data_IF_869258878069
#
_entry.id   IF_869258878069
#
_cell.length_a   1.000
_cell.length_b   1.000
_cell.length_c   1.000
_cell.angle_alpha   90.00
_cell.angle_beta   90.00
_cell.angle_gamma   90.00
#
_symmetry.space_group_name_H-M   'P 1'
#
loop_
_entity.id
_entity.type
_entity.pdbx_description
1 polymer ?
#
# COMPACT_ATOMS: atom_id res chain seq x y z
N UNK A 1 10.08 7.55 -37.70
CA UNK A 1 9.66 8.29 -36.53
C UNK A 1 8.33 9.69 -37.38
N UNK A 2 9.50 10.36 -37.76
CA UNK A 2 8.20 11.17 -38.42
C UNK A 2 7.15 10.83 -39.12
N UNK A 3 7.53 9.57 -40.06
CA UNK A 3 6.34 9.21 -41.12
C UNK A 3 4.88 8.66 -39.76
N UNK A 4 5.76 7.98 -38.75
CA UNK A 4 4.69 7.53 -37.98
C UNK A 4 3.73 7.95 -37.40
N UNK A 5 4.69 9.41 -37.00
CA UNK A 5 3.39 10.39 -36.44
C UNK A 5 2.69 11.39 -37.25
N UNK A 6 3.36 11.07 -38.58
CA UNK A 6 2.06 11.69 -39.39
C UNK A 6 0.89 10.72 -40.03
N UNK A 7 1.49 9.14 -39.99
CA UNK A 7 0.44 7.99 -40.68
C UNK A 7 -0.45 7.38 -39.47
N UNK A 8 -0.18 7.11 -38.41
CA UNK A 8 -1.13 6.63 -36.69
C UNK A 8 -2.06 7.86 -36.86
N UNK A 9 -3.19 6.85 -36.72
CA UNK A 9 -4.92 7.23 -36.18
C UNK A 9 -4.42 7.74 -34.48
N UNK A 10 -3.75 7.25 -33.89
CA UNK A 10 -3.73 7.25 -32.31
C UNK A 10 -2.30 6.52 -31.49
N UNK A 11 -2.55 7.16 -30.68
CA UNK A 11 -1.46 6.65 -29.60
C UNK A 11 -1.16 5.52 -29.69
N UNK A 12 -2.19 4.45 -29.81
CA UNK A 12 -1.48 2.75 -29.54
C UNK A 12 -0.81 2.36 -30.78
N UNK A 13 -1.21 2.77 -32.07
CA UNK A 13 -0.33 2.60 -33.33
C UNK A 13 0.74 3.12 -33.20
N UNK A 14 1.01 4.04 -32.74
CA UNK A 14 2.34 4.78 -32.83
C UNK A 14 2.92 3.96 -31.77
N UNK A 15 2.76 3.84 -30.68
CA UNK A 15 3.26 2.98 -29.89
C UNK A 15 4.21 1.44 -30.30
N UNK A 16 3.64 0.91 -30.76
CA UNK A 16 3.66 -0.33 -31.62
C UNK A 16 4.55 -0.05 -32.70
N UNK A 17 4.77 1.44 -33.40
CA UNK A 17 5.62 1.35 -34.41
C UNK A 17 6.97 2.42 -34.23
N UNK A 18 6.92 2.73 -32.99
CA UNK A 18 7.83 3.46 -32.32
C UNK A 18 8.93 2.48 -32.27
N UNK A 19 10.19 2.92 -33.12
CA UNK A 19 11.57 2.51 -32.80
C UNK A 19 12.22 2.38 -31.89
N UNK A 20 12.35 1.86 -30.85
CA UNK A 20 12.29 2.01 -29.01
C UNK A 20 14.36 2.54 -29.36
N UNK A 21 14.83 2.95 -30.46
CA UNK A 21 16.09 3.73 -30.63
C UNK A 21 16.68 4.69 -31.56
N UNK A 22 15.89 5.55 -32.07
CA UNK A 22 16.38 6.80 -32.77
C UNK A 22 14.94 7.57 -32.31
N UNK A 23 15.93 8.77 -31.61
CA UNK A 23 15.29 9.86 -31.01
C UNK A 23 15.14 11.24 -32.85
N UNK A 24 13.85 11.62 -33.20
CA UNK A 24 14.07 12.39 -34.07
C UNK A 24 14.43 14.13 -33.48
N UNK A 25 15.37 14.70 -34.17
CA UNK A 25 15.86 15.97 -33.75
C UNK A 25 14.44 17.01 -34.04
N UNK A 26 14.48 17.61 -32.39
CA UNK A 26 13.57 18.85 -32.59
C UNK A 26 13.14 19.30 -33.28
N UNK A 27 14.09 19.97 -34.15
CA UNK A 27 13.88 20.83 -35.44
C UNK A 27 12.97 20.50 -36.27
N UNK A 28 12.82 18.84 -36.60
CA UNK A 28 11.93 18.27 -37.97
C UNK A 28 10.58 17.99 -37.42
N UNK A 29 10.40 17.67 -36.46
CA UNK A 29 9.48 17.58 -35.08
C UNK A 29 8.48 19.23 -34.94
N UNK A 30 9.44 20.54 -34.93
CA UNK A 30 8.58 22.02 -35.12
C UNK A 30 8.23 21.70 -36.62
N UNK A 31 9.29 21.87 -37.81
CA UNK A 31 8.61 21.80 -38.80
C UNK A 31 7.18 20.85 -39.50
N UNK A 32 7.33 20.13 -39.00
CA UNK A 32 6.16 18.98 -38.81
C UNK A 32 4.73 19.28 -38.25
N UNK A 33 4.61 20.01 -36.97
CA UNK A 33 3.80 20.74 -36.38
C UNK A 33 3.68 21.86 -36.90
N UNK A 34 4.01 22.71 -37.54
CA UNK A 34 4.05 23.99 -38.70
C UNK A 34 2.66 23.17 -39.61
N UNK A 35 2.69 22.58 -40.21
CA UNK A 35 1.73 21.88 -41.00
C UNK A 35 0.50 20.17 -40.39
N UNK A 36 1.16 19.91 -39.56
CA UNK A 36 0.02 18.75 -39.06
C UNK A 36 0.34 18.58 -37.58
N UNK A 37 -0.16 18.46 -36.63
CA UNK A 37 -0.20 17.89 -35.60
C UNK A 37 -1.26 17.00 -35.32
N UNK A 38 -1.08 15.70 -35.04
CA UNK A 38 -1.81 14.63 -34.54
C UNK A 38 -2.86 14.97 -32.93
N UNK A 39 -4.03 14.45 -33.35
CA UNK A 39 -5.22 15.42 -32.06
C UNK A 39 -4.25 14.19 -31.04
N UNK A 40 -4.29 13.54 -31.13
CA UNK A 40 -3.66 12.15 -29.88
C UNK A 40 -2.53 12.71 -28.88
N UNK A 41 -1.96 13.45 -29.94
CA UNK A 41 -0.14 13.65 -29.51
C UNK A 41 -0.32 13.85 -28.21
N UNK A 42 -1.44 14.78 -27.31
CA UNK A 42 -0.85 15.37 -26.23
C UNK A 42 -1.16 14.01 -25.14
N UNK A 43 -1.72 12.79 -25.58
CA UNK A 43 -1.86 11.89 -24.79
C UNK A 43 -0.89 11.10 -25.00
N UNK A 44 -0.01 11.03 -25.50
CA UNK A 44 1.06 10.20 -26.35
C UNK A 44 2.44 10.03 -25.14
N UNK A 45 2.38 9.57 -24.15
CA UNK A 45 3.22 8.70 -23.42
C UNK A 45 4.56 8.66 -24.26
N UNK A 46 4.59 7.22 -24.99
CA UNK A 46 5.39 7.08 -26.14
C UNK A 46 6.44 7.88 -26.99
N UNK A 47 5.48 9.14 -27.04
CA UNK A 47 6.28 9.99 -28.03
C UNK A 47 6.77 11.13 -27.05
N UNK A 48 6.03 11.49 -26.03
CA UNK A 48 6.35 12.61 -25.69
C UNK A 48 7.79 12.36 -24.43
N UNK A 49 7.87 11.09 -23.64
CA UNK A 49 8.83 10.88 -23.07
C UNK A 49 10.16 11.34 -23.62
N UNK A 50 10.46 10.81 -24.65
CA UNK A 50 11.52 11.11 -25.68
C UNK A 50 11.93 12.47 -25.55
N UNK A 51 11.19 13.54 -25.41
CA UNK A 51 11.23 15.19 -25.27
C UNK A 51 11.86 15.69 -24.14
N UNK A 52 12.15 16.60 -23.82
CA UNK A 52 12.52 17.46 -22.10
C UNK A 52 11.50 17.72 -22.15
N UNK A 53 10.92 17.60 -20.58
CA UNK A 53 9.73 18.86 -20.28
C UNK A 53 9.81 20.01 -20.85
N UNK A 54 10.67 20.78 -20.51
CA UNK A 54 10.36 22.04 -20.96
C UNK A 54 10.31 22.59 -22.26
N UNK A 55 10.67 21.22 -23.22
CA UNK A 55 10.39 21.26 -24.80
C UNK A 55 8.68 20.78 -25.41
N UNK A 56 8.57 19.64 -24.58
CA UNK A 56 6.80 19.78 -24.48
C UNK A 56 6.19 20.79 -23.66
N UNK A 57 6.47 21.81 -23.38
CA UNK A 57 6.08 22.57 -22.79
C UNK A 57 5.54 23.87 -23.53
N UNK A 58 6.88 24.03 -24.26
CA UNK A 58 7.16 25.18 -25.47
C UNK A 58 5.92 24.98 -26.35
N UNK A 59 5.85 23.70 -26.83
CA UNK A 59 4.58 23.00 -27.69
C UNK A 59 3.22 22.94 -27.10
N UNK A 60 3.17 22.72 -25.81
CA UNK A 60 1.78 23.32 -25.30
C UNK A 60 1.34 24.81 -25.44
N UNK A 61 2.24 25.48 -24.99
CA UNK A 61 2.33 27.20 -25.31
C UNK A 61 2.02 27.64 -26.61
N UNK A 62 2.83 26.97 -27.30
CA UNK A 62 2.15 27.21 -28.65
C UNK A 62 1.16 26.69 -29.30
N UNK A 63 0.15 26.03 -28.82
CA UNK A 63 -0.75 25.44 -28.95
C UNK A 63 -1.27 24.39 -30.13
N UNK A 64 0.04 23.13 -30.46
CA UNK A 64 0.23 22.34 -30.64
C UNK A 64 0.12 20.77 -30.06
N UNK A 65 0.02 20.97 -28.53
CA UNK A 65 -0.46 20.15 -28.08
C UNK A 65 -1.63 20.01 -26.54
N UNK A 66 -2.51 19.50 -26.41
CA UNK A 66 -2.79 20.06 -24.75
C UNK A 66 -2.37 18.98 -23.72
N UNK A 67 -1.51 18.82 -22.80
CA UNK A 67 -1.28 17.64 -21.93
C UNK A 67 -2.33 17.24 -20.96
N UNK A 68 -2.72 15.99 -20.61
CA UNK A 68 -3.67 15.75 -19.33
C UNK A 68 -2.69 15.45 -18.26
N UNK A 69 -3.39 15.47 -17.01
CA UNK A 69 -2.92 15.42 -15.68
C UNK A 69 -1.37 14.29 -15.51
N UNK A 70 -2.01 13.56 -16.22
CA UNK A 70 -1.09 12.03 -15.56
C UNK A 70 0.78 12.42 -16.80
N UNK A 71 0.01 12.72 -17.95
CA UNK A 71 1.24 13.28 -18.83
C UNK A 71 2.02 14.13 -18.42
N UNK A 72 1.39 15.64 -17.59
CA UNK A 72 1.79 16.62 -17.49
C UNK A 72 3.10 15.90 -15.92
N UNK A 73 2.66 15.29 -14.75
CA UNK A 73 2.80 14.50 -13.66
C UNK A 73 4.33 13.84 -14.13
N UNK A 74 3.85 12.35 -15.59
CA UNK A 74 4.89 11.53 -15.96
C UNK A 74 6.28 12.35 -16.51
N UNK A 75 6.02 13.46 -17.32
CA UNK A 75 7.30 13.95 -18.04
C UNK A 75 7.87 15.44 -16.71
N UNK A 76 7.39 15.88 -15.91
CA UNK A 76 7.76 16.76 -14.83
C UNK A 76 8.68 15.43 -13.94
N UNK A 77 8.02 14.15 -13.52
CA UNK A 77 8.94 13.69 -12.73
C UNK A 77 10.48 13.07 -13.31
N UNK A 78 10.65 13.03 -14.62
CA UNK A 78 11.68 12.32 -15.46
C UNK A 78 12.53 13.76 -15.57
N UNK A 79 12.20 15.04 -15.85
CA UNK A 79 12.70 15.90 -16.25
C UNK A 79 14.22 16.04 -15.27
N UNK A 80 14.60 15.62 -14.66
CA UNK A 80 16.03 15.40 -13.56
C UNK A 80 16.77 14.52 -14.23
N UNK A 81 16.69 14.24 -15.41
CA UNK A 81 16.90 13.06 -16.22
C UNK A 81 17.51 13.92 -17.64
N UNK A 82 17.12 15.40 -17.91
CA UNK A 82 17.56 16.39 -19.08
C UNK A 82 18.68 16.37 -18.36
N UNK A 83 19.67 17.56 -19.18
CA UNK A 83 21.16 18.43 -19.21
C UNK A 83 20.35 19.63 -18.64
N UNK A 84 19.16 19.93 -18.44
CA UNK A 84 18.25 21.76 -17.91
C UNK A 84 18.65 21.64 -16.30
N UNK A 85 19.12 22.59 -15.81
CA UNK A 85 19.01 22.91 -14.98
C UNK A 85 17.78 23.03 -13.55
N UNK A 86 17.80 22.75 -12.59
CA UNK A 86 17.29 22.80 -11.27
C UNK A 86 15.88 23.79 -11.58
N UNK A 87 16.66 25.17 -12.20
CA UNK A 87 16.22 26.32 -11.86
C UNK A 87 15.49 26.48 -13.08
N UNK A 88 15.76 25.93 -14.25
CA UNK A 88 14.93 25.90 -15.39
C UNK A 88 13.53 25.06 -15.61
N UNK A 89 14.25 24.22 -15.29
CA UNK A 89 12.63 23.32 -15.03
C UNK A 89 12.02 23.98 -14.42
N UNK A 90 11.84 24.73 -12.83
CA UNK A 90 10.82 24.63 -12.22
C UNK A 90 10.50 26.42 -12.29
N UNK A 91 11.05 26.88 -13.27
CA UNK A 91 11.18 28.34 -13.04
C UNK A 91 10.69 29.04 -14.41
N UNK A 92 11.04 27.96 -15.25
CA UNK A 92 11.09 28.88 -16.84
C UNK A 92 9.31 29.24 -17.23
N UNK A 93 8.37 28.03 -16.74
CA UNK A 93 7.00 27.75 -16.84
C UNK A 93 5.98 28.36 -15.78
N UNK A 94 5.21 29.13 -14.89
CA UNK A 94 4.60 29.13 -13.90
C UNK A 94 3.82 28.08 -13.66
N UNK A 95 3.30 27.34 -14.42
CA UNK A 95 2.05 26.26 -14.70
C UNK A 95 3.25 25.08 -14.01
N UNK A 96 4.55 24.99 -13.97
CA UNK A 96 5.28 23.83 -12.86
C UNK A 96 4.89 23.63 -11.95
N UNK A 97 5.43 25.04 -10.91
CA UNK A 97 4.44 25.53 -9.33
C UNK A 97 3.12 25.67 -9.27
N UNK A 98 2.75 25.90 -9.84
CA UNK A 98 0.96 26.51 -10.06
C UNK A 98 0.61 25.09 -9.56
N UNK A 99 0.58 24.02 -10.81
CA UNK A 99 0.22 23.09 -11.30
C UNK A 99 0.43 21.65 -11.20
N UNK A 100 1.83 21.60 -11.97
CA UNK A 100 2.51 20.25 -12.07
C UNK A 100 2.89 19.44 -11.54
N UNK A 101 3.14 20.25 -9.92
CA UNK A 101 4.00 19.76 -9.12
C UNK A 101 3.29 19.09 -8.11
N UNK A 102 2.11 19.38 -8.19
CA UNK A 102 0.64 18.96 -7.32
C UNK A 102 0.35 17.46 -7.92
N UNK A 103 0.66 17.26 -9.18
CA UNK A 103 -0.15 16.17 -9.83
C UNK A 103 1.05 15.36 -9.66
N UNK A 104 2.28 15.36 -9.07
CA UNK A 104 3.02 14.14 -8.67
C UNK A 104 2.89 13.27 -7.28
N UNK A 105 1.62 14.49 -6.61
CA UNK A 105 1.10 13.56 -5.32
C UNK A 105 -0.32 12.85 -6.13
N UNK A 106 -0.53 12.79 -7.13
CA UNK A 106 -1.97 12.74 -7.41
C UNK A 106 -1.49 11.49 -8.24
N UNK A 107 -0.41 11.61 -9.28
CA UNK A 107 -0.72 9.96 -10.08
C UNK A 107 1.03 8.89 -9.90
N UNK A 108 1.14 7.76 -10.21
CA UNK A 108 2.38 7.19 -9.79
C UNK A 108 3.05 7.23 -11.17
N UNK A 109 4.44 8.18 -10.80
CA UNK A 109 5.37 8.48 -11.93
C UNK A 109 6.71 8.06 -11.21
N UNK A 110 8.03 8.47 -11.73
CA UNK A 110 9.35 8.20 -11.78
C UNK A 110 9.70 9.12 -10.84
N UNK A 111 8.69 10.02 -9.63
CA UNK A 111 9.05 10.54 -8.56
C UNK A 111 10.13 10.15 -7.17
N UNK A 112 9.81 8.37 -6.97
CA UNK A 112 10.79 7.99 -6.33
C UNK A 112 12.60 7.97 -6.84
N UNK A 113 12.75 8.03 -8.35
CA UNK A 113 13.97 7.54 -8.75
C UNK A 113 14.62 8.82 -8.17
N UNK A 114 15.96 8.25 -8.02
CA UNK A 114 17.57 9.35 -7.89
C UNK A 114 18.28 9.69 -8.88
N UNK A 115 17.79 10.56 -9.33
CA UNK A 115 19.13 10.91 -10.55
C UNK A 115 20.11 11.70 -9.72
N UNK A 116 21.13 11.27 -9.35
CA UNK A 116 22.06 11.61 -9.09
C UNK A 116 22.60 12.11 -7.68
N UNK A 117 22.55 13.86 -8.17
CA UNK A 117 22.64 14.81 -6.93
C UNK A 117 21.11 15.26 -7.27
N UNK A 118 20.33 14.91 -7.86
CA UNK A 118 18.96 15.68 -7.53
C UNK A 118 18.13 14.71 -7.75
N UNK A 119 17.60 14.95 -6.06
CA UNK A 119 16.13 14.00 -6.09
C UNK A 119 15.19 15.28 -5.38
N UNK A 120 13.58 14.06 -5.24
CA UNK A 120 12.22 15.18 -5.14
C UNK A 120 12.25 15.39 -3.73
N UNK A 121 12.80 14.84 -3.00
CA UNK A 121 12.70 15.35 -1.49
C UNK A 121 13.17 16.44 -1.33
N UNK A 122 14.80 16.37 -1.28
CA UNK A 122 15.20 17.25 -0.86
C UNK A 122 15.19 18.72 -2.33
N UNK A 123 14.15 18.59 -3.25
CA UNK A 123 13.75 19.89 -4.28
C UNK A 123 12.63 20.32 -3.54
N UNK A 124 11.70 19.34 -3.39
CA UNK A 124 10.44 19.90 -2.54
C UNK A 124 10.52 20.47 -1.05
N UNK A 125 11.68 20.20 -0.35
CA UNK A 125 12.23 20.60 1.13
C UNK A 125 12.52 22.13 0.46
N UNK A 126 13.16 22.27 -0.05
CA UNK A 126 13.89 23.54 -0.41
C UNK A 126 12.83 24.66 -1.13
N UNK A 127 11.76 24.18 -2.43
CA UNK A 127 10.91 24.75 -2.41
C UNK A 127 10.08 25.37 -1.54
N UNK A 128 9.78 24.68 0.03
CA UNK A 128 8.68 24.91 0.68
C UNK A 128 9.69 26.01 1.86
N UNK A 129 10.99 25.56 1.94
CA UNK A 129 11.51 26.73 2.83
C UNK A 129 11.80 27.74 2.78
N UNK A 130 11.81 28.10 0.78
CA UNK A 130 12.24 29.40 0.03
C UNK A 130 10.69 30.07 -0.17
N UNK A 131 9.63 29.33 0.27
CA UNK A 131 8.22 29.78 0.39
C UNK A 131 7.75 29.86 -1.29
N UNK A 132 8.60 29.01 -2.37
CA UNK A 132 8.28 28.88 -3.64
C UNK A 132 6.56 27.94 -3.41
N UNK A 133 6.30 27.42 -2.46
CA UNK A 133 4.96 26.49 -2.64
C UNK A 133 4.96 26.54 -1.03
N UNK A 134 3.46 26.42 -0.66
CA UNK A 134 3.09 26.09 0.27
C UNK A 134 3.52 25.08 1.00
N UNK A 135 4.05 25.14 2.32
CA UNK A 135 4.07 23.96 3.27
C UNK A 135 3.18 23.08 3.65
N UNK A 136 2.42 23.64 4.30
CA UNK A 136 0.97 23.24 4.79
C UNK A 136 -0.25 21.97 3.59
N UNK A 137 0.00 22.87 2.47
CA UNK A 137 -0.69 22.05 0.94
C UNK A 137 0.72 21.04 0.68
N UNK A 138 1.86 21.11 0.57
CA UNK A 138 2.96 19.67 0.67
C UNK A 138 2.92 19.05 1.75
N UNK A 139 2.90 18.99 2.97
CA UNK A 139 2.57 18.14 4.36
C UNK A 139 1.37 17.81 3.69
N UNK A 140 0.24 18.29 3.67
CA UNK A 140 -1.36 17.58 2.97
C UNK A 140 -1.41 16.49 2.25
N UNK A 141 -0.83 17.23 0.97
CA UNK A 141 -0.41 16.38 -0.52
C UNK A 141 0.38 15.04 -0.38
N UNK A 142 1.42 14.61 0.59
CA UNK A 142 2.14 13.67 0.98
C UNK A 142 1.10 12.64 1.55
N UNK A 143 0.62 13.64 2.36
CA UNK A 143 -0.72 12.41 2.92
C UNK A 143 -1.41 12.00 2.73
N UNK A 144 -2.50 12.62 1.57
CA UNK A 144 -3.12 12.30 1.17
C UNK A 144 -2.74 11.31 -0.04
N UNK A 145 -1.40 11.44 -0.67
CA UNK A 145 -0.59 10.43 -1.63
C UNK A 145 -0.45 9.38 -1.57
N UNK A 146 -0.09 8.82 0.40
CA UNK A 146 -0.20 7.35 0.50
C UNK A 146 -1.77 6.91 1.24
N UNK A 147 -2.82 7.36 0.59
CA UNK A 147 -3.90 7.49 0.49
C UNK A 147 -4.89 6.87 -0.67
N UNK A 148 -3.88 7.39 -2.02
CA UNK A 148 -4.19 6.70 -2.93
C UNK A 148 -3.06 5.35 -3.44
N UNK A 149 -4.06 4.66 -3.32
CA UNK A 149 -3.17 3.18 -3.06
C UNK A 149 -2.43 2.31 -4.48
N UNK A 150 -1.41 3.47 -4.41
CA UNK A 150 -0.33 3.23 -5.31
C UNK A 150 0.66 1.58 -4.79
N UNK A 151 1.20 1.88 -5.39
CA UNK A 151 2.35 0.82 -4.96
C UNK A 151 3.51 1.10 -3.63
N UNK A 152 3.57 0.14 -2.92
CA UNK A 152 4.65 -0.07 -1.79
C UNK A 152 5.62 0.92 -1.71
N UNK A 153 5.88 0.94 -2.70
CA UNK A 153 7.56 1.82 -2.84
C UNK A 153 6.52 3.60 -3.36
N UNK A 154 6.00 3.91 -3.44
CA UNK A 154 5.56 5.21 -3.42
C UNK A 154 4.80 5.44 -2.30
N UNK A 155 4.05 4.79 -1.82
CA UNK A 155 3.48 5.39 -0.62
C UNK A 155 4.50 5.21 0.45
N UNK A 156 5.65 4.29 0.33
CA UNK A 156 6.50 4.71 1.56
C UNK A 156 7.40 5.64 1.56
N UNK A 157 7.84 5.84 0.44
CA UNK A 157 8.23 7.42 -0.33
C UNK A 157 7.78 8.48 -0.03
N UNK A 158 6.67 8.69 -0.16
CA UNK A 158 5.71 9.88 0.45
C UNK A 158 5.63 10.04 2.03
N UNK A 159 5.80 8.83 2.79
CA UNK A 159 5.60 8.94 3.92
C UNK A 159 7.10 9.11 4.67
N UNK A 160 8.18 8.56 3.99
CA UNK A 160 9.52 9.04 4.18
C UNK A 160 9.37 10.93 3.79
N UNK A 161 8.72 11.46 2.66
CA UNK A 161 8.77 12.80 2.61
C UNK A 161 8.38 13.45 3.74
N UNK A 162 7.21 13.16 4.16
CA UNK A 162 6.66 14.01 5.28
C UNK A 162 7.02 13.77 6.15
N UNK A 163 7.85 12.69 6.67
CA UNK A 163 8.79 13.10 7.93
C UNK A 163 10.33 13.76 7.43
N UNK A 164 11.11 13.58 6.48
CA UNK A 164 12.24 14.27 5.76
C UNK A 164 11.77 16.34 5.88
N UNK A 165 10.59 16.58 6.26
CA UNK A 165 10.15 17.41 6.10
C UNK A 165 10.13 18.22 7.32
N UNK A 166 10.09 17.01 8.23
CA UNK A 166 10.39 17.47 9.85
C UNK A 166 9.35 18.41 10.09
N UNK A 167 7.73 17.70 9.75
CA UNK A 167 6.69 18.91 10.59
C UNK A 167 6.57 19.04 12.04
N UNK A 168 6.58 20.14 12.54
CA UNK A 168 6.03 20.52 13.62
C UNK A 168 5.19 19.97 14.54
N UNK A 169 5.13 19.39 15.73
CA UNK A 169 3.74 18.97 16.64
C UNK A 169 2.60 19.58 16.33
N UNK A 170 2.54 21.33 15.67
CA UNK A 170 1.29 21.76 15.46
C UNK A 170 0.87 21.35 13.76
N UNK A 171 1.47 21.10 13.06
CA UNK A 171 1.44 20.45 12.07
C UNK A 171 0.64 18.95 11.90
N UNK A 172 1.69 18.50 12.52
CA UNK A 172 1.04 16.99 12.89
C UNK A 172 -0.36 16.99 13.79
N UNK A 173 -0.80 17.62 14.54
CA UNK A 173 -1.97 17.87 15.51
C UNK A 173 -3.04 18.15 14.01
N UNK A 174 -2.50 19.26 13.31
CA UNK A 174 -3.49 19.66 12.35
C UNK A 174 -4.19 18.38 11.20
N UNK A 175 -2.68 17.84 10.89
CA UNK A 175 -2.85 16.54 9.93
C UNK A 175 -3.62 15.13 10.64
N UNK A 176 -3.76 15.49 11.47
CA UNK A 176 -3.61 13.76 12.32
C UNK A 176 -4.64 13.06 12.16
N UNK A 177 -5.91 13.44 11.66
CA UNK A 177 -7.17 12.34 10.79
C UNK A 177 -6.44 12.14 9.74
N UNK A 178 -5.46 12.74 8.49
CA UNK A 178 -4.85 12.21 7.68
C UNK A 178 -3.85 11.28 8.19
N UNK A 179 -3.41 11.39 9.28
CA UNK A 179 -2.05 10.18 9.71
C UNK A 179 -2.71 9.21 10.27
N UNK A 180 -4.07 9.06 10.79
CA UNK A 180 -4.90 8.14 11.72
C UNK A 180 -5.56 7.12 10.39
N UNK A 181 -6.19 7.46 9.58
CA UNK A 181 -6.53 7.13 7.95
C UNK A 181 -5.58 6.05 7.45
N UNK A 182 -4.37 6.56 7.92
CA UNK A 182 -3.05 5.57 7.48
C UNK A 182 -3.67 4.22 8.05
N UNK A 183 -3.80 4.06 9.30
CA UNK A 183 -3.76 2.52 9.63
C UNK A 183 -4.89 1.50 8.97
N UNK A 184 -5.76 2.56 8.76
CA UNK A 184 -7.38 1.46 8.04
C UNK A 184 -6.71 0.81 6.60
N UNK A 185 -5.24 1.56 6.04
CA UNK A 185 -5.02 0.94 4.38
C UNK A 185 -4.60 -0.38 4.97
N UNK A 186 -4.48 -1.22 3.79
CA UNK A 186 -3.97 -2.10 3.24
C UNK A 186 -2.65 -2.56 3.51
N UNK A 187 -1.55 -1.47 3.50
CA UNK A 187 -0.29 -1.44 3.51
C UNK A 187 0.53 -1.17 4.93
N UNK A 188 0.29 -2.76 5.46
CA UNK A 188 0.84 -2.49 7.28
C UNK A 188 2.44 -1.98 7.13
N UNK A 189 2.89 -2.61 6.39
CA UNK A 189 4.18 -1.62 6.30
C UNK A 189 4.30 -0.11 6.58
N UNK A 190 3.29 0.41 6.73
CA UNK A 190 3.59 2.07 6.56
C UNK A 190 3.44 2.42 8.34
N UNK A 191 2.34 1.52 8.91
CA UNK A 191 2.04 1.77 10.95
C UNK A 191 2.69 2.26 11.22
N UNK A 192 4.28 0.82 10.90
CA UNK A 192 5.67 2.17 12.37
C UNK A 192 5.58 3.19 11.95
N UNK A 193 6.34 4.14 11.22
CA UNK A 193 6.20 4.53 10.42
C UNK A 193 5.37 6.33 10.55
N UNK A 194 4.10 5.31 10.72
CA UNK A 194 3.19 6.80 11.11
C UNK A 194 2.85 6.79 12.49
N UNK A 195 3.52 5.66 13.42
CA UNK A 195 3.00 5.57 14.62
C UNK A 195 4.31 6.44 15.26
N UNK A 196 5.51 6.24 14.54
CA UNK A 196 6.31 7.35 14.93
C UNK A 196 6.24 8.81 14.58
N UNK A 197 5.65 8.94 13.97
CA UNK A 197 5.30 10.42 13.97
C UNK A 197 3.83 10.79 14.80
N UNK A 198 2.93 10.15 14.91
CA UNK A 198 1.85 10.47 15.83
C UNK A 198 1.86 10.36 17.26
N UNK A 199 3.18 9.25 17.39
CA UNK A 199 4.09 9.21 18.88
C UNK A 199 4.20 10.63 19.36
N UNK A 200 4.57 11.74 18.75
CA UNK A 200 5.51 12.64 19.24
C UNK A 200 3.95 13.94 19.82
N UNK A 201 2.65 13.17 19.41
CA UNK A 201 1.76 14.41 19.79
C UNK A 201 0.98 13.94 20.83
N UNK A 202 0.97 12.59 21.41
CA UNK A 202 -0.02 11.64 22.12
C UNK A 202 -0.37 12.63 23.52
N UNK A 203 0.33 13.28 23.96
CA UNK A 203 0.60 13.92 25.20
C UNK A 203 0.21 15.46 25.01
N UNK A 204 -0.13 15.89 23.94
CA UNK A 204 -0.83 17.53 23.54
C UNK A 204 -2.48 17.53 23.68
N UNK A 205 -2.62 18.31 24.18
CA UNK A 205 -4.19 18.57 24.71
C UNK A 205 -5.42 18.44 23.81
N UNK A 206 -4.65 19.01 22.30
CA UNK A 206 -5.42 19.03 21.30
C UNK A 206 -5.45 17.39 20.41
N UNK A 207 -4.74 16.60 21.03
CA UNK A 207 -4.47 15.31 20.27
C UNK A 207 -5.53 14.52 20.18
N UNK A 208 -6.44 13.64 19.41
CA UNK A 208 -8.00 13.19 19.38
C UNK A 208 -7.12 11.90 19.54
N UNK A 209 -7.05 11.88 21.53
CA UNK A 209 -7.24 10.50 21.97
C UNK A 209 -7.95 9.30 21.99
N UNK A 210 -9.36 9.57 21.62
CA UNK A 210 -10.11 8.65 21.06
C UNK A 210 -10.39 7.99 19.88
N UNK A 211 -10.08 8.59 19.24
CA UNK A 211 -9.76 8.39 17.64
C UNK A 211 -8.65 7.57 17.63
N UNK A 212 -7.32 7.47 18.08
CA UNK A 212 -6.31 6.97 17.94
C UNK A 212 -6.82 5.56 18.86
N UNK A 213 -7.31 5.23 20.16
CA UNK A 213 -7.97 4.75 20.69
C UNK A 213 -8.65 3.73 19.52
N UNK A 214 -9.25 3.98 19.31
CA UNK A 214 -10.40 3.21 18.32
C UNK A 214 -9.53 2.72 17.03
N UNK A 215 -8.67 3.23 16.65
CA UNK A 215 -7.85 2.62 15.52
C UNK A 215 -6.88 1.50 15.83
N UNK A 216 -6.36 1.64 16.90
CA UNK A 216 -4.78 0.87 17.87
C UNK A 216 -5.98 -0.38 18.01
N UNK A 217 -7.17 -0.67 18.47
CA UNK A 217 -7.55 -1.60 18.57
C UNK A 217 -7.78 -2.63 17.64
N UNK A 218 -7.61 -2.28 16.04
CA UNK A 218 -6.82 -3.15 15.07
C UNK A 218 -5.34 -3.52 15.04
N UNK A 219 -4.50 -2.56 15.38
CA UNK A 219 -3.15 -2.50 15.12
C UNK A 219 -2.67 -3.19 16.20
N UNK A 220 -3.35 -4.14 17.28
CA UNK A 220 -2.84 -4.83 19.25
C UNK A 220 -2.67 -5.91 18.35
N UNK A 221 -3.90 -7.01 17.46
CA UNK A 221 -4.04 -8.10 17.07
C UNK A 221 -2.76 -8.01 15.47
N UNK A 222 -1.83 -7.06 15.22
CA UNK A 222 -0.97 -7.30 14.24
C UNK A 222 -0.01 -8.70 14.46
N UNK A 223 0.80 -9.54 14.04
CA UNK A 223 1.56 -10.62 14.19
C UNK A 223 2.80 -9.91 14.11
N UNK A 224 3.22 -8.37 14.11
CA UNK A 224 4.69 -7.86 13.74
C UNK A 224 4.99 -7.51 15.59
N UNK A 225 5.40 -8.03 16.32
CA UNK A 225 5.81 -7.60 17.56
C UNK A 225 6.57 -6.55 17.54
N UNK A 226 7.36 -6.17 16.39
CA UNK A 226 7.74 -4.63 16.73
C UNK A 226 7.07 -3.13 16.63
N UNK A 227 5.92 -3.56 16.12
CA UNK A 227 4.99 -2.94 15.82
C UNK A 227 3.79 -2.53 17.36
N UNK A 228 3.29 -3.84 17.90
CA UNK A 228 2.66 -4.39 18.83
C UNK A 228 3.38 -3.43 20.38
N UNK A 229 4.56 -3.89 20.39
CA UNK A 229 5.80 -3.26 21.02
C UNK A 229 5.71 -1.22 21.08
N UNK A 230 5.52 -0.91 19.93
CA UNK A 230 5.68 0.17 19.86
C UNK A 230 4.21 0.87 20.37
N UNK A 231 3.27 -0.36 19.78
CA UNK A 231 2.06 0.71 20.53
C UNK A 231 1.30 0.81 22.08
N UNK A 232 2.02 -0.67 22.27
CA UNK A 232 2.02 -0.52 24.06
C UNK A 232 2.94 0.89 24.54
N UNK A 233 4.17 1.19 24.13
CA UNK A 233 5.13 2.29 24.64
C UNK A 233 3.85 3.56 24.26
N UNK A 234 3.19 3.54 22.90
CA UNK A 234 2.05 5.25 22.44
C UNK A 234 1.08 4.69 23.63
N UNK A 235 0.62 4.06 23.87
CA UNK A 235 -0.68 3.75 25.22
C UNK A 235 -0.02 3.70 26.46
N UNK A 236 0.60 3.37 27.14
CA UNK A 236 1.32 3.50 28.06
C UNK A 236 1.62 4.86 28.52
N UNK A 237 2.02 5.80 27.18
CA UNK A 237 2.56 7.22 27.27
C UNK A 237 1.20 7.63 27.49
N UNK A 238 0.20 7.86 26.84
CA UNK A 238 -1.27 8.31 27.13
C UNK A 238 -1.69 7.82 28.68
N UNK A 239 -2.15 6.80 29.02
CA UNK A 239 -2.17 6.43 29.97
C UNK A 239 -1.56 7.52 31.14
N UNK A 240 -0.23 7.85 31.24
CA UNK A 240 0.46 8.55 32.22
C UNK A 240 -0.09 9.83 32.27
N UNK A 241 -0.62 10.61 31.34
CA UNK A 241 -0.82 12.19 31.13
C UNK A 241 -2.32 12.04 31.40
N UNK A 242 -3.48 10.70 30.98
CA UNK A 242 -4.62 11.00 31.04
C UNK A 242 -5.41 9.77 31.29
N UNK A 243 -5.92 10.22 33.06
CA UNK A 243 -6.49 8.76 33.85
C UNK A 243 -8.17 8.70 32.82
N UNK A 244 -8.51 9.37 32.05
CA UNK A 244 -10.22 9.27 31.92
C UNK A 244 -10.05 7.76 30.96
N UNK A 245 -8.59 8.05 30.34
CA UNK A 245 -8.44 6.51 29.20
C UNK A 245 -8.01 5.35 29.70
N UNK A 246 -8.25 5.42 31.14
CA UNK A 246 -7.36 3.80 32.20
C UNK A 246 -7.75 2.45 31.48
N UNK A 247 -9.50 2.47 32.01
CA UNK A 247 -10.31 1.61 31.41
C UNK A 247 -10.08 1.37 30.44
N UNK A 248 -10.11 1.96 29.20
CA UNK A 248 -10.22 1.64 27.67
C UNK A 248 -9.06 1.23 27.36
N UNK A 249 -8.20 1.98 27.68
CA UNK A 249 -6.85 1.08 27.46
C UNK A 249 -6.67 -0.01 27.84
N UNK A 250 -6.85 -0.06 29.56
CA UNK A 250 -6.64 -1.86 29.76
C UNK A 250 -7.28 -2.63 29.11
N UNK A 251 -8.48 -2.25 28.55
CA UNK A 251 -9.13 -3.02 27.82
C UNK A 251 -8.66 -3.57 26.05
N UNK A 252 -8.41 -2.73 25.47
CA UNK A 252 -7.55 -2.61 24.67
C UNK A 252 -6.35 -3.57 24.72
N UNK A 253 -5.74 -3.84 25.72
CA UNK A 253 -4.50 -4.07 25.78
C UNK A 253 -4.53 -5.90 26.09
N UNK A 254 -5.69 -6.01 26.67
CA UNK A 254 -6.59 -7.45 26.66
C UNK A 254 -6.21 -8.79 25.72
N UNK A 255 -6.46 -8.50 24.26
CA UNK A 255 -6.14 -9.14 23.31
C UNK A 255 -4.87 -9.93 23.14
N UNK A 256 -3.38 -8.42 23.58
CA UNK A 256 -2.16 -8.80 23.63
C UNK A 256 -1.74 -10.33 24.03
N UNK A 257 -2.42 -10.58 25.39
CA UNK A 257 -2.30 -11.98 26.00
C UNK A 257 -2.72 -13.49 24.78
N UNK A 258 -3.08 -13.41 23.67
CA UNK A 258 -3.03 -13.98 22.73
C UNK A 258 -1.53 -14.47 22.36
N UNK A 259 -0.93 -13.66 21.91
CA UNK A 259 0.65 -13.44 21.33
C UNK A 259 1.40 -14.51 22.69
N UNK A 260 2.05 -15.43 22.24
CA UNK A 260 3.12 -16.25 22.69
C UNK A 260 4.27 -15.72 22.92
N UNK A 261 4.25 -14.13 22.81
CA UNK A 261 5.52 -13.38 22.79
C UNK A 261 6.05 -13.07 24.59
N UNK A 262 7.04 -13.53 25.46
CA UNK A 262 6.85 -13.41 27.05
C UNK A 262 7.09 -11.95 27.08
N UNK A 263 7.77 -10.85 26.69
CA UNK A 263 7.98 -9.64 26.72
C UNK A 263 6.97 -8.74 26.43
N UNK A 264 5.98 -8.86 24.98
CA UNK A 264 4.67 -8.24 25.02
C UNK A 264 3.37 -8.68 26.08
N UNK A 265 3.48 -10.14 26.61
CA UNK A 265 2.76 -10.16 27.92
C UNK A 265 2.76 -9.70 28.81
N UNK A 266 4.44 -9.47 29.27
CA UNK A 266 4.84 -9.17 30.40
C UNK A 266 4.77 -7.38 30.50
N UNK A 267 5.00 -6.52 29.37
CA UNK A 267 4.70 -5.14 29.41
C UNK A 267 3.52 -5.10 29.20
N UNK A 268 2.08 -5.50 28.44
CA UNK A 268 0.79 -5.77 28.70
C UNK A 268 0.09 -5.44 30.03
N UNK A 269 0.77 -6.59 30.89
CA UNK A 269 0.24 -7.12 31.83
C UNK A 269 0.78 -5.83 33.20
N UNK A 270 2.22 -5.07 33.10
CA UNK A 270 2.49 -4.10 33.64
C UNK A 270 1.57 -2.74 33.50
N UNK A 271 1.44 -2.58 31.91
CA UNK A 271 0.36 -1.17 32.13
C UNK A 271 -0.94 -1.73 32.96
N UNK A 272 -1.45 -2.83 32.62
CA UNK A 272 -2.58 -2.81 33.45
C UNK A 272 -2.58 -3.29 34.72
N UNK A 273 -1.38 -3.24 35.10
CA UNK A 273 -1.40 -3.67 36.43
C UNK A 273 -1.65 -2.18 37.08
N UNK A 274 -0.60 -1.59 36.73
CA UNK A 274 -0.17 0.03 36.68
C UNK A 274 -1.57 0.60 36.74
N UNK A 275 -2.44 0.97 35.76
CA UNK A 275 -3.17 1.92 35.08
C UNK A 275 -4.45 1.54 35.43
N UNK A 276 -4.73 -0.10 35.56
CA UNK A 276 -5.60 -0.53 36.09
C UNK A 276 -6.81 -0.42 37.19
N UNK A 277 -8.06 0.15 36.88
CA UNK A 277 -8.57 -0.54 38.66
C UNK A 277 -9.26 -2.13 38.89
N UNK A 278 -8.51 -2.54 40.02
CA UNK A 278 -8.38 -4.09 40.27
C UNK A 278 -9.99 -4.15 40.47
N UNK A 279 -10.92 -2.98 40.90
CA UNK A 279 -12.63 -3.05 41.22
C UNK A 279 -13.17 -3.27 39.63
N UNK A 280 -12.68 -2.76 38.65
CA UNK A 280 -13.85 -2.59 37.54
C UNK A 280 -13.93 -4.16 37.04
N UNK A 281 -15.46 -4.34 36.32
CA UNK A 281 -16.41 -5.13 36.55
C UNK A 281 -15.77 -6.07 35.08
N UNK A 282 -15.41 -4.91 34.41
CA UNK A 282 -15.06 -4.66 32.65
C UNK A 282 -13.94 -5.39 32.70
N UNK A 283 -12.81 -5.01 33.09
CA UNK A 283 -11.44 -5.44 32.94
C UNK A 283 -11.04 -6.85 33.38
N UNK A 284 -11.82 -6.83 34.86
CA UNK A 284 -11.97 -8.46 35.36
C UNK A 284 -12.59 -9.49 34.16
N UNK A 285 -13.58 -9.05 33.81
CA UNK A 285 -14.48 -9.70 32.86
C UNK A 285 -13.67 -10.18 31.40
N UNK A 286 -13.03 -8.86 31.00
CA UNK A 286 -12.38 -9.52 29.58
C UNK A 286 -10.83 -9.72 29.94
N UNK A 287 -10.43 -10.01 30.82
CA UNK A 287 -9.03 -10.46 31.26
C UNK A 287 -9.49 -12.08 31.56
N UNK A 288 -10.30 -12.71 32.12
CA UNK A 288 -11.13 -14.23 32.34
C UNK A 288 -10.64 -14.33 31.30
N UNK A 289 -11.15 -13.72 29.79
CA UNK A 289 -11.66 -14.02 28.52
C UNK A 289 -9.87 -15.01 27.62
N UNK A 290 -8.87 -14.50 28.46
CA UNK A 290 -7.71 -14.64 28.13
C UNK A 290 -6.32 -15.58 29.17
N UNK A 291 -7.40 -16.25 30.20
CA UNK A 291 -6.77 -16.80 31.49
C UNK A 291 -5.95 -17.43 31.05
N UNK A 292 -6.26 -18.40 29.96
CA UNK A 292 -5.63 -19.99 29.38
C UNK A 292 -4.57 -19.72 28.59
N UNK A 293 -3.88 -18.43 28.01
CA UNK A 293 -3.26 -17.87 26.81
C UNK A 293 -1.79 -16.98 28.24
N UNK A 294 -2.82 -16.66 29.35
CA UNK A 294 -1.32 -16.02 30.10
C UNK A 294 -0.37 -16.78 30.30
N UNK A 295 0.68 -16.53 30.11
CA UNK A 295 2.34 -17.02 30.38
C UNK A 295 2.71 -16.47 32.13
N UNK A 296 3.02 -17.18 32.81
CA UNK A 296 3.25 -17.32 34.22
C UNK A 296 4.03 -15.65 35.37
N UNK A 297 4.72 -15.10 34.03
CA UNK A 297 5.05 -13.92 34.72
C UNK A 297 4.02 -12.53 34.30
N UNK A 298 3.33 -12.64 33.75
CA UNK A 298 1.73 -12.13 33.30
C UNK A 298 0.80 -12.31 34.09
N UNK A 299 0.15 -13.28 34.15
CA UNK A 299 -0.42 -14.01 35.50
C UNK A 299 -0.53 -13.82 36.91
N UNK A 300 1.36 -13.32 36.63
CA UNK A 300 1.48 -13.09 38.75
C UNK A 300 1.51 -11.31 38.71
N UNK A 301 1.61 -11.16 37.65
CA UNK A 301 1.15 -9.37 37.72
C UNK A 301 -0.15 -9.09 37.90
N UNK A 302 -0.97 -9.75 36.94
CA UNK A 302 -2.55 -9.59 36.91
C UNK A 302 -3.31 -10.32 38.18
N UNK A 303 -2.56 -11.10 39.03
CA UNK A 303 -3.61 -11.77 40.08
C UNK A 303 -4.30 -10.97 40.95
N UNK A 304 -4.41 -9.89 41.26
CA UNK A 304 -5.61 -9.31 42.01
C UNK A 304 -6.43 -8.97 41.22
N UNK A 305 -6.27 -9.08 39.62
CA UNK A 305 -7.53 -8.62 39.09
C UNK A 305 -8.53 -10.16 38.50
N UNK A 306 -7.75 -11.04 38.86
CA UNK A 306 -8.59 -12.25 38.60
C UNK A 306 -9.00 -12.81 39.61
N UNK A 307 -9.08 -12.55 40.84
CA UNK A 307 -9.54 -13.00 42.43
C UNK A 307 -11.30 -12.85 41.53
N UNK A 308 -11.83 -13.94 42.34
CA UNK A 308 -13.19 -13.88 42.52
C UNK A 308 -13.58 -13.67 43.51
N UNK A 309 -14.66 -12.33 43.12
CA UNK A 309 -15.76 -12.01 44.45
C UNK A 309 -17.16 -13.15 43.74
N UNK A 310 -16.98 -13.99 44.42
CA UNK A 310 -17.97 -14.99 44.55
C UNK A 310 -17.55 -16.38 43.45
N UNK A 311 -17.68 -17.49 43.88
CA UNK A 311 -18.14 -18.40 42.92
C UNK A 311 -19.05 -18.53 42.14
N UNK A 312 -18.35 -18.50 40.63
CA UNK A 312 -19.10 -19.27 39.67
C UNK A 312 -18.09 -20.81 39.70
N UNK A 313 -19.57 -21.82 39.72
CA UNK A 313 -18.72 -23.06 39.67
C UNK A 313 -18.45 -23.41 38.24
N UNK A 314 -17.31 -23.85 37.66
CA UNK A 314 -17.50 -23.89 36.27
C UNK A 314 -18.27 -24.85 36.07
N UNK A 315 -19.17 -23.91 34.94
CA UNK A 315 -19.86 -25.00 33.97
C UNK A 315 -18.71 -25.56 33.08
N UNK A 316 -18.09 -26.81 33.75
CA UNK A 316 -18.00 -27.98 32.63
C UNK A 316 -19.10 -28.01 31.28
N UNK A 317 -18.70 -27.10 30.56
CA UNK A 317 -18.80 -27.24 29.31
C UNK A 317 -17.97 -29.08 28.88
N UNK A 318 -18.38 -29.82 28.78
CA UNK A 318 -18.45 -30.71 28.01
C UNK A 318 -17.91 -30.79 26.62
N UNK A 319 -16.98 -30.03 26.43
CA UNK A 319 -16.65 -29.67 24.97
C UNK A 319 -16.11 -31.31 24.51
N UNK A 320 -17.36 -31.93 23.87
CA UNK A 320 -16.68 -33.48 23.22
C UNK A 320 -15.50 -32.43 22.21
N UNK A 321 -14.49 -33.00 22.06
CA UNK A 321 -13.65 -32.87 21.79
C UNK A 321 -13.98 -32.69 19.78
N UNK A 322 -14.34 -31.77 19.39
CA UNK A 322 -14.86 -31.43 18.08
C UNK A 322 -13.36 -31.74 16.95
N UNK A 323 -13.08 -32.46 16.76
CA UNK A 323 -11.59 -32.25 15.29
C UNK A 323 -11.61 -30.65 14.79
N UNK A 324 -10.90 -30.30 15.21
CA UNK A 324 -10.67 -28.65 15.34
C UNK A 324 -10.92 -28.65 13.46
N UNK A 325 -10.05 -29.80 12.68
CA UNK A 325 -10.09 -30.15 11.49
C UNK A 325 -10.82 -31.31 10.85
N UNK A 326 -11.80 -31.70 10.02
CA UNK A 326 -12.68 -32.34 9.22
C UNK A 326 -11.43 -32.45 7.92
N UNK A 327 -10.56 -33.36 7.58
CA UNK A 327 -10.09 -33.56 6.16
C UNK A 327 -11.07 -33.71 5.60
N UNK A 328 -11.63 -32.66 4.92
CA UNK A 328 -12.52 -33.01 3.58
C UNK A 328 -11.74 -33.46 2.47
N UNK A 329 -11.58 -34.56 2.13
CA UNK A 329 -10.86 -35.20 0.87
C UNK A 329 -10.88 -34.00 -0.02
N UNK A 330 -10.08 -33.64 -1.28
CA UNK A 330 -9.88 -32.94 -2.15
C UNK A 330 -10.86 -34.02 -3.37
N UNK A 331 -11.62 -33.82 -3.55
CA UNK A 331 -12.81 -33.86 -4.81
C UNK A 331 -12.23 -34.50 -6.05
N UNK A 332 -11.82 -35.66 -6.33
CA UNK A 332 -11.70 -36.15 -7.74
C UNK A 332 -12.32 -35.41 -9.22
N UNK A 333 -12.03 -35.09 -9.93
CA UNK A 333 -12.73 -34.19 -11.08
C UNK A 333 -13.09 -35.57 -12.00
N UNK A 334 -14.57 -35.13 -12.09
CA UNK A 334 -14.92 -36.62 -12.25
C UNK A 334 -15.49 -36.83 -13.99
N UNK A 335 -15.30 -36.00 -14.34
CA UNK A 335 -15.94 -35.50 -16.28
C UNK A 335 -15.12 -34.73 -17.14
N UNK A 336 -15.25 -34.81 -17.90
CA UNK A 336 -14.85 -33.81 -19.11
C UNK A 336 -15.00 -32.68 -18.69
N UNK A 337 -16.31 -32.58 -18.83
CA UNK A 337 -16.99 -30.83 -18.89
C UNK A 337 -16.50 -30.48 -17.64
N UNK A 338 -16.49 -31.65 -16.29
CA UNK A 338 -16.09 -30.30 -15.04
C UNK A 338 -15.03 -30.12 -14.80
N UNK A 339 -14.09 -31.11 -15.86
CA UNK A 339 -12.30 -30.27 -16.11
C UNK A 339 -12.23 -29.04 -16.76
N UNK A 340 -12.72 -28.87 -17.81
CA UNK A 340 -13.12 -27.69 -18.96
C UNK A 340 -13.64 -26.30 -18.39
N UNK A 341 -14.78 -26.64 -16.90
CA UNK A 341 -15.17 -25.73 -16.20
C UNK A 341 -13.97 -25.20 -15.45
N UNK A 342 -13.47 -26.25 -14.53
CA UNK A 342 -12.43 -25.45 -13.61
C UNK A 342 -11.16 -25.74 -14.37
N UNK A 343 -10.72 -26.00 -15.15
CA UNK A 343 -9.12 -25.35 -15.55
C UNK A 343 -9.27 -24.25 -16.31
N UNK A 344 -10.18 -23.52 -16.20
CA UNK A 344 -10.35 -21.46 -16.32
C UNK A 344 -10.59 -20.78 -15.20
N UNK A 345 -10.50 -21.98 -14.04
CA UNK A 345 -10.40 -21.10 -12.52
C UNK A 345 -9.01 -21.48 -11.84
N UNK A 346 -8.04 -22.83 -12.74
CA UNK A 346 -6.98 -22.95 -11.57
C UNK A 346 -6.23 -21.81 -12.41
N UNK A 347 -6.11 -20.64 -13.19
CA UNK A 347 -5.42 -19.76 -13.69
C UNK A 347 -5.41 -18.55 -12.68
N UNK A 348 -7.02 -18.59 -12.35
CA UNK A 348 -7.91 -17.02 -11.46
C UNK A 348 -7.43 -17.41 -9.94
N UNK A 349 -7.43 -18.34 -9.38
CA UNK A 349 -7.52 -18.94 -8.17
C UNK A 349 -6.00 -18.75 -7.75
N UNK A 350 -5.73 -18.27 -6.41
CA UNK A 350 -4.70 -18.44 -5.32
C UNK A 350 -4.85 -19.90 -4.53
N UNK A 351 -5.54 -21.15 -4.88
CA UNK A 351 -5.56 -22.07 -3.84
C UNK A 351 -4.45 -23.07 -4.42
N UNK A 352 -3.35 -23.54 -3.88
CA UNK A 352 -2.38 -24.06 -3.80
C UNK A 352 -2.63 -25.46 -4.43
N UNK A 353 -3.60 -26.43 -4.22
CA UNK A 353 -3.96 -27.76 -4.11
C UNK A 353 -4.85 -27.95 -5.71
N UNK A 354 -4.96 -26.54 -6.35
CA UNK A 354 -5.90 -26.59 -7.88
C UNK A 354 -4.94 -27.41 -8.67
N UNK A 355 -3.83 -26.76 -8.86
CA UNK A 355 -2.72 -27.18 -10.12
C UNK A 355 -2.45 -29.27 -10.04
N UNK A 356 -2.52 -29.75 -8.50
CA UNK A 356 -2.21 -30.73 -8.55
C UNK A 356 -3.38 -31.80 -8.72
N UNK A 357 -4.84 -31.08 -8.45
CA UNK A 357 -5.85 -31.71 -9.37
C UNK A 357 -6.15 -31.67 -10.89
N UNK A 358 -5.80 -30.52 -11.26
CA UNK A 358 -5.95 -30.11 -12.61
C UNK A 358 -5.26 -31.26 -13.52
N UNK A 359 -3.11 -31.47 -12.90
CA UNK A 359 -2.67 -32.26 -13.74
C UNK A 359 -3.44 -33.72 -13.19
N UNK A 360 -3.71 -33.82 -12.58
CA UNK A 360 -4.17 -35.26 -12.03
C UNK A 360 -5.56 -35.43 -12.95
N UNK A 361 -6.58 -34.66 -13.23
CA UNK A 361 -7.27 -34.69 -14.22
C UNK A 361 -6.97 -34.31 -15.75
N UNK A 362 -5.94 -33.90 -15.92
CA UNK A 362 -5.53 -33.54 -17.46
C UNK A 362 -4.76 -35.11 -17.65
N UNK A 363 -3.76 -35.83 -16.77
CA UNK A 363 -3.30 -37.16 -16.91
C UNK A 363 -4.38 -38.61 -17.39
N UNK A 364 -5.91 -38.22 -16.34
CA UNK A 364 -6.75 -38.93 -16.24
C UNK A 364 -7.62 -39.03 -17.42
N UNK A 365 -8.14 -37.78 -18.22
CA UNK A 365 -9.03 -37.68 -18.90
C UNK A 365 -8.13 -37.49 -20.35
N UNK A 366 -6.69 -37.75 -20.77
CA UNK A 366 -6.02 -37.21 -21.80
C UNK A 366 -5.85 -38.18 -22.93
N UNK A 367 -7.08 -39.20 -23.07
CA UNK A 367 -7.11 -40.06 -24.09
C UNK A 367 -8.87 -39.89 -24.59
N UNK A 368 -9.53 -39.39 -23.71
CA UNK A 368 -10.71 -38.44 -23.60
C UNK A 368 -11.58 -37.57 -24.84
N UNK A 369 -10.46 -36.99 -24.62
CA UNK A 369 -10.53 -35.28 -25.19
C UNK A 369 -10.78 -35.42 -27.03
N UNK A 370 -11.64 -34.91 -27.38
CA UNK A 370 -12.03 -34.67 -29.07
C UNK A 370 -11.78 -33.46 -29.30
N UNK A 371 -12.22 -32.48 -30.39
CA UNK A 371 -12.32 -31.39 -31.15
C UNK A 371 -12.88 -30.19 -30.64
N UNK A 372 -13.94 -30.89 -30.27
CA UNK A 372 -15.01 -29.95 -29.50
C UNK A 372 -14.64 -29.72 -27.68
N UNK A 373 -14.34 -30.37 -27.34
CA UNK A 373 -13.46 -30.43 -26.24
C UNK A 373 -12.10 -29.43 -25.99
N UNK A 374 -11.36 -29.70 -27.56
CA UNK A 374 -10.68 -28.57 -27.53
C UNK A 374 -10.23 -26.94 -27.30
N UNK A 375 -11.66 -26.64 -28.02
CA UNK A 375 -12.06 -25.38 -28.24
C UNK A 375 -12.95 -24.57 -27.08
N UNK A 376 -13.41 -25.82 -26.52
CA UNK A 376 -14.01 -25.45 -24.87
C UNK A 376 -13.10 -24.99 -24.14
N UNK A 377 -11.57 -25.32 -24.22
CA UNK A 377 -10.39 -25.07 -23.18
C UNK A 377 -9.76 -23.62 -23.85
N UNK A 378 -9.98 -23.25 -24.58
CA UNK A 378 -9.85 -21.78 -25.33
C UNK A 378 -9.67 -20.81 -24.35
N UNK A 379 -10.38 -20.51 -23.87
CA UNK A 379 -10.60 -19.72 -22.36
C UNK A 379 -9.69 -20.10 -21.36
N UNK A 380 -9.39 -21.49 -20.91
CA UNK A 380 -8.29 -21.55 -20.24
C UNK A 380 -6.71 -21.41 -20.71
N UNK A 381 -6.40 -21.67 -21.89
CA UNK A 381 -5.45 -21.24 -22.56
C UNK A 381 -5.38 -19.81 -22.52
N UNK A 382 -5.98 -18.71 -22.46
CA UNK A 382 -5.74 -17.10 -22.66
C UNK A 382 -5.51 -17.20 -21.29
N UNK A 383 -6.16 -17.80 -20.02
CA UNK A 383 -5.61 -17.28 -18.98
C UNK A 383 -4.73 -17.71 -18.12
N UNK A 384 -4.01 -18.78 -19.00
CA UNK A 384 -2.91 -19.48 -18.84
C UNK A 384 -1.50 -18.17 -19.06
N UNK A 385 -2.38 -18.00 -20.63
CA UNK A 385 -1.01 -17.27 -21.46
C UNK A 385 -1.01 -15.08 -20.54
N UNK A 386 -2.18 -15.08 -20.36
CA UNK A 386 -2.01 -14.05 -19.13
C UNK A 386 -1.20 -14.01 -18.07
N UNK A 387 -1.14 -14.83 -17.88
CA UNK A 387 -0.38 -15.11 -16.83
C UNK A 387 1.55 -15.68 -16.93
N UNK A 388 1.86 -16.13 -18.10
CA UNK A 388 3.14 -16.44 -18.44
C UNK A 388 4.33 -15.50 -18.80
N UNK A 389 4.14 -14.14 -17.85
CA UNK A 389 5.40 -13.38 -17.02
C UNK A 389 5.40 -13.46 -15.76
N UNK A 390 4.37 -13.90 -14.94
CA UNK A 390 4.17 -13.89 -12.93
C UNK A 390 4.95 -14.89 -12.78
N UNK A 391 5.92 -15.25 -11.97
CA UNK A 391 6.85 -16.10 -11.63
C UNK A 391 6.30 -17.34 -11.18
N UNK A 392 5.02 -17.70 -10.92
CA UNK A 392 4.72 -19.17 -10.76
C UNK A 392 4.89 -20.07 -12.00
N UNK A 393 4.64 -19.46 -13.38
CA UNK A 393 4.90 -20.57 -14.22
C UNK A 393 5.90 -20.99 -14.80
N UNK A 394 7.63 -20.12 -14.33
CA UNK A 394 8.48 -20.14 -14.49
C UNK A 394 9.47 -21.84 -13.72
N UNK A 395 8.54 -22.34 -12.83
CA UNK A 395 8.99 -23.83 -11.95
C UNK A 395 8.24 -24.89 -13.35
N UNK A 396 7.31 -24.74 -14.06
CA UNK A 396 6.29 -25.18 -14.89
C UNK A 396 7.39 -25.54 -16.20
N UNK A 397 7.84 -24.87 -16.70
CA UNK A 397 8.32 -24.75 -17.77
C UNK A 397 10.14 -25.27 -17.80
N UNK A 398 10.58 -25.47 -16.17
CA UNK A 398 11.61 -26.32 -16.14
C UNK A 398 11.43 -28.09 -15.80
N UNK A 399 10.40 -28.07 -16.08
CA UNK A 399 9.88 -29.74 -15.78
C UNK A 399 9.83 -30.04 -17.02
N UNK A 400 9.51 -29.35 -18.15
CA UNK A 400 8.89 -29.95 -19.78
C UNK A 400 10.10 -29.51 -20.31
N UNK A 401 11.67 -29.34 -19.95
CA UNK A 401 12.86 -28.94 -20.53
C UNK A 401 13.78 -30.43 -20.38
#
# INVERSE_FOLDING_TARGET
MLAALACCKNSSEYGKLSPGYYSVPVAQIDELFESYIPDWLGESYSFLKEFDYLKVLEWEQKGYLKLNDEMSASLLSSAWDSDNTSEEILFTWPVTLESHIWLLFQYETEITSNYGKRNWKETLKMLAEDRKIDRSALLRSSLKAVNFNFSKEHNTWFLELFTYLEPTREEILTLQDELLMIFHSTQTSLFPGTLKIVSQVLTEKAFKTEDFLQVSSALIMLPTKNMVNALLLALEKIAKVNSAFHENICLLLAPVFLNKDKALQTKAAKIIAEYGNTESEKIQTELKLYTSSLLSDAGILLEKFLIQKGKSEPEEQNYEAAAWHRSEPVRPIQTIDDFIFFASQVFSSSTTYHFDQFLEALVNFNNEFDEDHLKKLEPAFKAALKKKGTGGLRHLLATFL
#
